data_IF_352130409757
#
_entry.id   IF_352130409757
#
_cell.length_a   1.000
_cell.length_b   1.000
_cell.length_c   1.000
_cell.angle_alpha   90.00
_cell.angle_beta   90.00
_cell.angle_gamma   90.00
#
_symmetry.space_group_name_H-M   'P 1'
#
loop_
_entity.id
_entity.type
_entity.pdbx_description
1 polymer ?
#
# COMPACT_ATOMS: atom_id res chain seq x y z
N UNK A 1 -6.63 -19.62 -74.03
CA UNK A 1 -7.58 -20.34 -73.19
C UNK A 1 -7.64 -19.22 -72.02
N UNK A 2 -8.92 -18.88 -71.51
CA UNK A 2 -9.33 -18.00 -70.85
C UNK A 2 -9.63 -19.04 -69.26
N UNK A 3 -8.55 -18.49 -68.41
CA UNK A 3 -8.70 -19.24 -67.25
C UNK A 3 -9.29 -18.34 -66.30
N UNK A 4 -10.86 -18.36 -66.07
CA UNK A 4 -11.80 -17.16 -65.14
C UNK A 4 -11.36 -17.58 -63.46
N UNK A 5 -11.00 -17.10 -62.59
CA UNK A 5 -11.09 -16.99 -61.52
C UNK A 5 -12.47 -16.12 -60.82
N UNK A 6 -13.20 -17.14 -60.23
CA UNK A 6 -14.45 -16.91 -59.34
C UNK A 6 -13.96 -16.57 -57.86
N UNK A 7 -14.09 -15.27 -57.52
CA UNK A 7 -14.07 -15.06 -56.12
C UNK A 7 -15.17 -15.01 -55.08
N UNK A 8 -15.12 -15.81 -54.21
CA UNK A 8 -16.25 -15.62 -53.27
C UNK A 8 -15.81 -14.59 -51.86
N UNK A 9 -16.53 -13.76 -52.00
CA UNK A 9 -16.60 -12.94 -50.47
C UNK A 9 -16.79 -13.77 -49.50
N UNK A 10 -15.78 -13.66 -48.53
CA UNK A 10 -16.17 -14.29 -47.26
C UNK A 10 -16.49 -12.89 -46.05
N UNK A 11 -18.07 -13.19 -46.13
CA UNK A 11 -18.66 -12.24 -45.13
C UNK A 11 -18.49 -11.99 -43.63
N UNK A 12 -17.62 -11.30 -43.15
CA UNK A 12 -16.82 -11.30 -41.90
C UNK A 12 -17.76 -10.51 -40.97
N UNK A 13 -18.53 -11.18 -40.28
CA UNK A 13 -19.42 -10.53 -39.27
C UNK A 13 -19.16 -10.43 -37.82
N UNK A 14 -18.72 -8.88 -37.86
CA UNK A 14 -18.18 -8.50 -36.94
C UNK A 14 -18.99 -8.34 -35.64
N UNK A 15 -18.92 -9.23 -34.58
CA UNK A 15 -19.36 -8.65 -32.61
C UNK A 15 -18.58 -7.55 -32.19
N UNK A 16 -19.90 -6.72 -32.06
CA UNK A 16 -19.98 -5.84 -31.44
C UNK A 16 -20.42 -6.41 -30.16
N UNK A 17 -19.20 -5.80 -29.21
CA UNK A 17 -19.05 -5.89 -27.44
C UNK A 17 -19.80 -5.37 -26.77
N UNK A 18 -21.20 -5.42 -26.10
CA UNK A 18 -21.41 -4.58 -25.32
C UNK A 18 -21.09 -4.41 -23.98
N UNK A 19 -20.11 -3.58 -23.30
CA UNK A 19 -20.02 -3.65 -22.21
C UNK A 19 -20.98 -2.83 -21.78
N UNK A 20 -21.61 -3.77 -20.61
CA UNK A 20 -22.65 -3.36 -19.41
C UNK A 20 -21.65 -2.55 -18.47
N UNK A 21 -22.05 -1.44 -18.07
CA UNK A 21 -21.86 -0.93 -17.08
C UNK A 21 -22.04 -1.10 -15.72
N UNK A 22 -21.44 -1.54 -15.24
CA UNK A 22 -22.15 -2.35 -13.61
C UNK A 22 -20.86 -1.56 -12.82
N UNK A 23 -20.97 -0.72 -11.84
CA UNK A 23 -19.92 -0.42 -11.10
C UNK A 23 -18.99 -1.08 -10.67
N UNK A 24 -17.85 -1.61 -11.00
CA UNK A 24 -16.56 -2.71 -10.43
C UNK A 24 -16.73 -2.20 -9.39
N UNK A 25 -17.14 -2.54 -8.37
CA UNK A 25 -16.89 -2.00 -6.38
C UNK A 25 -15.91 -2.83 -6.19
N UNK A 26 -14.86 -2.84 -6.71
CA UNK A 26 -13.58 -3.38 -5.68
C UNK A 26 -13.45 -3.89 -4.59
N UNK A 27 -13.69 -5.09 -4.53
CA UNK A 27 -14.18 -5.45 -2.79
C UNK A 27 -12.95 -4.62 -1.97
N UNK A 28 -13.34 -4.64 -0.59
CA UNK A 28 -12.61 -3.92 0.91
C UNK A 28 -11.11 -4.98 0.70
N UNK A 29 -10.21 -4.29 -0.09
CA UNK A 29 -8.70 -4.61 0.38
C UNK A 29 -8.93 -5.35 2.23
N UNK A 30 -8.10 -6.58 2.24
CA UNK A 30 -8.33 -7.02 3.78
C UNK A 30 -6.80 -6.27 4.56
N UNK A 31 -6.49 -6.66 5.87
CA UNK A 31 -5.51 -5.98 6.93
C UNK A 31 -4.30 -6.84 5.94
N UNK A 32 -3.64 -7.85 5.73
CA UNK A 32 -2.61 -8.15 5.13
C UNK A 32 -2.12 -7.75 3.59
N UNK A 33 -3.34 -7.52 2.66
CA UNK A 33 -3.15 -6.99 1.48
C UNK A 33 -2.71 -5.75 1.34
N UNK A 34 -3.34 -4.76 2.55
CA UNK A 34 -3.20 -3.35 2.70
C UNK A 34 -1.60 -3.30 3.25
N UNK A 35 -0.93 -4.32 4.12
CA UNK A 35 0.11 -4.27 4.88
C UNK A 35 1.19 -4.33 4.08
N UNK A 36 1.02 -5.66 2.41
CA UNK A 36 1.92 -5.76 1.60
C UNK A 36 1.62 -4.88 0.82
N UNK A 37 0.65 -4.06 0.79
CA UNK A 37 0.52 -2.70 -0.42
C UNK A 37 1.80 -1.37 0.22
N UNK A 38 1.54 -1.43 1.73
CA UNK A 38 2.12 -0.33 2.43
C UNK A 38 4.19 -1.11 2.26
N UNK A 39 4.18 -1.62 2.80
CA UNK A 39 5.81 -2.68 2.03
C UNK A 39 6.12 -2.15 0.37
N UNK A 40 5.43 -2.24 -0.58
CA UNK A 40 5.38 -1.92 -1.94
C UNK A 40 6.14 -0.79 -1.68
N UNK A 41 5.23 0.40 -1.45
CA UNK A 41 5.08 1.43 -1.51
C UNK A 41 6.64 2.41 -0.02
N UNK A 42 6.90 1.76 0.74
CA UNK A 42 7.94 1.84 1.51
C UNK A 42 9.32 1.35 0.33
N UNK A 43 9.60 0.40 -0.02
CA UNK A 43 10.18 -0.44 -0.96
C UNK A 43 10.97 0.80 -1.84
N UNK A 44 9.75 1.40 -2.62
CA UNK A 44 9.35 2.06 -3.69
C UNK A 44 9.88 3.74 -3.84
N UNK A 45 9.48 4.17 -2.37
CA UNK A 45 10.14 5.62 -1.98
C UNK A 45 11.37 5.35 -1.67
N UNK A 46 12.00 4.33 -1.20
CA UNK A 46 13.27 4.19 -0.17
C UNK A 46 14.31 4.78 -1.55
N UNK A 47 14.07 3.38 -2.58
CA UNK A 47 14.61 3.01 -4.09
C UNK A 47 14.60 4.54 -4.77
N UNK A 48 13.89 5.23 -5.13
CA UNK A 48 13.13 6.17 -6.13
C UNK A 48 14.71 7.46 -4.95
N UNK A 49 14.12 7.84 -3.70
CA UNK A 49 14.17 8.30 -3.20
C UNK A 49 15.36 8.78 -2.50
N UNK A 50 16.16 7.56 -2.19
CA UNK A 50 16.85 7.97 -0.71
C UNK A 50 18.32 6.57 -0.95
N UNK A 51 18.49 7.00 -2.64
CA UNK A 51 19.82 6.35 -3.62
C UNK A 51 21.03 6.62 -2.33
N UNK A 52 21.31 7.73 -2.26
CA UNK A 52 22.18 8.88 -1.38
C UNK A 52 22.25 7.58 0.30
N UNK A 53 21.34 6.97 0.43
CA UNK A 53 21.34 6.90 1.73
C UNK A 53 22.08 5.18 2.00
N UNK A 54 23.52 5.48 2.76
CA UNK A 54 24.07 4.21 2.58
C UNK A 54 23.45 3.09 3.21
N UNK A 55 22.31 3.15 4.36
CA UNK A 55 21.54 2.47 5.01
C UNK A 55 20.10 1.96 4.56
N UNK A 56 19.85 2.84 3.06
CA UNK A 56 18.64 2.31 2.33
C UNK A 56 18.55 0.71 2.35
N UNK A 57 18.52 0.05 2.04
CA UNK A 57 18.81 -1.61 2.36
C UNK A 57 18.58 -1.91 3.51
N UNK A 58 18.91 -1.26 4.76
CA UNK A 58 18.40 -1.44 5.76
C UNK A 58 17.44 -1.17 6.15
N UNK A 59 16.88 0.18 6.15
CA UNK A 59 15.12 0.83 5.97
C UNK A 59 14.39 -0.40 5.07
N UNK A 60 14.58 -0.70 4.31
CA UNK A 60 13.73 -1.71 3.41
C UNK A 60 13.30 -2.80 4.13
N UNK A 61 14.53 -3.23 4.60
CA UNK A 61 14.10 -4.19 6.13
C UNK A 61 13.63 -4.47 7.10
N UNK A 62 13.84 -3.09 7.39
CA UNK A 62 13.38 -2.32 8.62
C UNK A 62 11.69 -2.33 8.69
N UNK A 63 11.43 -1.89 7.74
CA UNK A 63 9.62 -2.16 7.14
C UNK A 63 9.11 -3.36 7.25
N UNK A 64 9.50 -3.99 6.03
CA UNK A 64 9.74 -5.70 5.88
C UNK A 64 9.58 -6.31 7.10
N UNK A 65 10.97 -6.16 8.14
CA UNK A 65 10.24 -6.61 9.77
C UNK A 65 9.11 -5.97 10.46
N UNK A 66 8.83 -5.04 10.22
CA UNK A 66 8.30 -4.26 11.16
C UNK A 66 6.23 -4.94 10.60
N UNK A 67 5.69 -4.71 9.53
CA UNK A 67 4.58 -5.78 8.13
C UNK A 67 4.91 -6.71 9.19
N UNK A 68 6.02 -7.81 8.58
CA UNK A 68 5.19 -8.89 9.67
C UNK A 68 5.32 -9.52 10.81
N UNK A 69 5.75 -7.98 11.85
CA UNK A 69 5.05 -7.78 13.36
C UNK A 69 3.71 -7.78 13.76
N UNK A 70 2.79 -6.90 12.52
CA UNK A 70 2.28 -6.39 12.60
C UNK A 70 1.18 -7.27 12.06
N UNK A 71 1.36 -8.11 10.90
CA UNK A 71 0.79 -9.04 10.35
C UNK A 71 1.06 -10.43 11.26
N UNK A 72 1.82 -10.71 11.91
CA UNK A 72 1.32 -11.74 13.44
C UNK A 72 1.36 -11.78 14.49
N UNK A 73 0.77 -10.36 14.66
CA UNK A 73 -0.06 -9.68 15.63
C UNK A 73 -1.44 -9.45 15.61
N UNK A 74 -1.72 -9.22 14.11
CA UNK A 74 -3.02 -9.23 13.63
C UNK A 74 -3.66 -11.02 13.78
N UNK A 75 -2.96 -11.66 13.19
CA UNK A 75 -3.31 -13.51 13.26
C UNK A 75 -3.58 -13.74 14.73
N UNK A 76 -2.99 -13.21 15.75
CA UNK A 76 -3.48 -13.53 17.06
C UNK A 76 -5.34 -13.11 17.35
N UNK A 77 -5.45 -14.47 17.82
CA UNK A 77 -7.20 -14.42 18.53
C UNK A 77 -7.37 -13.22 19.26
N UNK A 78 -6.56 -12.68 20.60
CA UNK A 78 -6.60 -11.99 21.16
C UNK A 78 -6.73 -10.65 20.85
N UNK A 79 -6.01 -10.42 19.17
CA UNK A 79 -5.26 -9.18 18.88
C UNK A 79 -6.16 -8.56 17.62
N UNK A 80 -6.31 -9.47 16.85
CA UNK A 80 -6.43 -8.70 15.06
C UNK A 80 -8.11 -8.68 15.24
N UNK A 81 -8.69 -7.34 14.50
CA UNK A 81 -10.21 -6.90 14.27
C UNK A 81 -10.39 -7.00 12.79
N UNK A 82 -11.10 -7.70 11.86
CA UNK A 82 -11.24 -7.31 10.53
C UNK A 82 -12.65 -7.69 10.06
N UNK A 83 -13.14 -6.91 9.73
CA UNK A 83 -15.30 -7.23 9.73
C UNK A 83 -15.10 -6.36 8.15
N UNK A 84 -15.54 -7.02 6.83
CA UNK A 84 -16.08 -6.64 5.65
C UNK A 84 -16.86 -6.01 5.38
N UNK A 85 -17.66 -6.18 6.54
CA UNK A 85 -19.24 -4.97 6.05
C UNK A 85 -19.21 -3.74 6.89
N UNK A 86 -17.84 -3.20 7.59
CA UNK A 86 -17.31 -2.43 8.00
C UNK A 86 -17.05 -1.14 7.13
N UNK A 87 -16.78 0.22 6.99
CA UNK A 87 -16.16 1.03 5.93
C UNK A 87 -14.38 0.48 6.31
N UNK A 88 -13.82 0.08 5.26
CA UNK A 88 -12.51 -0.34 4.79
C UNK A 88 -11.90 -1.28 6.15
N UNK A 89 -13.46 -2.53 6.60
CA UNK A 89 -12.69 -3.44 7.61
C UNK A 89 -12.29 -3.09 9.09
N UNK A 90 -13.15 -2.17 9.45
CA UNK A 90 -12.21 -1.56 10.88
C UNK A 90 -13.23 -0.59 11.38
N UNK A 91 -13.02 -0.30 12.93
CA UNK A 91 -13.98 0.89 13.30
C UNK A 91 -13.30 2.40 13.17
N UNK A 92 -12.38 2.34 12.28
CA UNK A 92 -12.19 3.96 12.13
C UNK A 92 -12.80 4.19 10.79
N UNK A 93 -13.09 5.42 10.13
CA UNK A 93 -13.36 5.12 8.78
C UNK A 93 -12.26 5.90 7.71
N UNK A 94 -11.59 6.52 8.58
CA UNK A 94 -10.76 7.81 7.31
C UNK A 94 -9.96 7.18 6.84
N UNK A 95 -9.50 6.43 5.78
CA UNK A 95 -8.30 5.64 5.68
C UNK A 95 -8.12 5.31 4.33
N UNK A 96 -8.14 6.64 3.56
CA UNK A 96 -7.33 6.55 2.02
C UNK A 96 -5.74 5.86 2.06
N UNK A 97 -5.70 4.28 1.89
CA UNK A 97 -3.86 3.86 2.01
C UNK A 97 -3.37 3.22 0.34
N UNK A 98 -4.62 3.96 -0.53
CA UNK A 98 -4.02 3.64 -1.81
C UNK A 98 -3.57 4.18 -2.87
N UNK A 99 -3.21 5.72 -2.02
CA UNK A 99 -1.89 6.40 -2.68
C UNK A 99 -0.81 6.91 -1.72
N UNK A 100 -0.07 7.28 -2.10
CA UNK A 100 1.12 8.37 -1.29
C UNK A 100 1.57 9.11 -2.84
N UNK A 101 2.33 10.47 -2.06
CA UNK A 101 3.10 11.44 -2.75
C UNK A 101 4.33 10.48 -3.92
N UNK A 102 4.17 10.07 -5.05
CA UNK A 102 5.87 9.54 -5.77
C UNK A 102 6.57 11.13 -5.89
N UNK A 103 6.33 11.98 -6.44
CA UNK A 103 7.09 13.11 -7.01
C UNK A 103 7.87 13.98 -5.10
N UNK A 104 6.89 14.55 -4.34
CA UNK A 104 7.34 14.50 -3.21
C UNK A 104 8.06 13.43 -1.78
N UNK A 105 9.08 13.48 -1.91
CA UNK A 105 9.69 12.35 -0.88
C UNK A 105 9.65 12.61 0.58
N UNK A 106 9.03 13.56 0.95
CA UNK A 106 8.87 14.24 2.71
C UNK A 106 7.46 13.82 2.86
N UNK A 107 6.67 13.91 2.14
CA UNK A 107 5.31 13.90 2.36
C UNK A 107 5.09 12.12 1.65
N UNK A 108 5.74 11.81 0.65
CA UNK A 108 5.20 10.10 0.22
C UNK A 108 5.65 9.53 1.74
N UNK A 109 7.32 9.59 2.37
CA UNK A 109 7.46 9.41 3.40
C UNK A 109 6.62 9.60 4.92
N UNK A 110 6.44 10.59 5.11
CA UNK A 110 5.03 11.21 5.73
C UNK A 110 3.89 9.93 5.39
N UNK A 111 3.09 9.74 4.71
CA UNK A 111 1.86 8.97 4.30
C UNK A 111 2.06 7.77 4.20
N UNK A 112 3.23 7.14 3.84
CA UNK A 112 3.59 5.87 4.16
C UNK A 112 3.66 5.38 5.51
N UNK A 113 4.51 6.24 6.45
CA UNK A 113 4.35 6.06 7.60
C UNK A 113 3.15 6.03 8.67
N UNK A 114 2.47 7.23 8.14
CA UNK A 114 0.64 7.11 8.33
C UNK A 114 0.25 6.05 8.18
N UNK A 115 0.34 5.73 6.92
CA UNK A 115 -0.48 4.30 6.55
C UNK A 115 -0.34 3.27 7.28
N UNK A 116 0.89 2.42 8.11
CA UNK A 116 1.30 1.74 8.99
C UNK A 116 0.84 1.90 10.40
N UNK A 117 0.83 3.40 10.38
CA UNK A 117 0.23 3.75 11.98
C UNK A 117 -1.01 3.54 12.05
N UNK A 118 -2.25 4.23 11.04
CA UNK A 118 -3.38 3.40 10.52
C UNK A 118 -3.79 2.53 10.77
N UNK A 119 -2.98 1.73 10.22
CA UNK A 119 -3.15 -0.03 9.90
C UNK A 119 -3.00 -0.66 11.29
N UNK A 120 -2.14 0.37 12.13
CA UNK A 120 -2.05 -0.48 13.09
C UNK A 120 -3.39 0.01 14.38
N UNK A 121 -3.39 1.32 14.49
CA UNK A 121 -4.59 1.81 14.87
C UNK A 121 -6.02 0.83 14.67
N UNK A 122 -6.08 0.76 13.51
CA UNK A 122 -7.26 -0.22 12.92
C UNK A 122 -7.51 -1.43 13.25
N UNK A 123 -6.26 -2.39 13.04
CA UNK A 123 -6.68 -3.80 12.83
C UNK A 123 -6.02 -4.35 13.98
N UNK A 124 -5.02 -4.01 14.73
CA UNK A 124 -4.59 -4.52 16.04
C UNK A 124 -4.25 -3.52 17.24
N UNK A 125 -5.92 -2.58 17.37
CA UNK A 125 -5.50 -1.44 18.71
C UNK A 125 -5.85 -2.26 19.54
N UNK A 126 -6.57 -3.25 19.91
CA UNK A 126 -6.96 -4.19 21.26
C UNK A 126 -5.81 -4.51 21.73
N UNK A 127 -4.79 -5.33 20.76
CA UNK A 127 -3.76 -5.86 20.63
C UNK A 127 -2.84 -4.93 21.95
N UNK A 128 -2.71 -5.57 23.65
CA UNK A 128 -2.17 -5.35 24.73
C UNK A 128 -0.54 -4.34 24.10
N UNK A 129 -0.34 -4.50 23.64
CA UNK A 129 1.13 -4.27 22.56
C UNK A 129 1.08 -2.60 22.12
N UNK A 130 -0.06 -2.78 21.55
CA UNK A 130 -0.74 -1.48 20.85
C UNK A 130 -1.71 -0.73 21.84
N UNK A 131 -2.64 -1.04 22.30
CA UNK A 131 -3.78 -0.83 23.34
C UNK A 131 -2.49 0.21 24.44
N UNK A 132 -1.92 -0.55 25.29
CA UNK A 132 -1.29 0.00 26.25
C UNK A 132 0.24 0.66 25.74
N UNK A 133 1.11 0.19 25.25
CA UNK A 133 2.38 0.71 24.66
C UNK A 133 2.57 1.12 23.68
N UNK A 134 1.30 1.39 22.65
CA UNK A 134 1.45 2.56 20.89
C UNK A 134 2.88 2.28 20.26
N UNK A 135 2.88 1.03 20.66
CA UNK A 135 4.61 0.05 20.14
C UNK A 135 4.66 1.04 18.51
N UNK A 136 3.30 0.38 17.83
CA UNK A 136 3.68 0.53 16.22
C UNK A 136 3.30 1.62 16.16
N UNK A 137 2.33 2.93 16.67
CA UNK A 137 2.31 4.06 16.52
C UNK A 137 3.96 4.85 16.49
N UNK A 138 4.17 4.87 17.77
CA UNK A 138 5.32 5.39 18.47
C UNK A 138 6.40 5.16 17.29
N UNK A 139 6.74 3.76 16.67
CA UNK A 139 7.48 3.11 15.54
C UNK A 139 7.91 3.88 14.79
N UNK A 140 6.30 4.29 14.45
CA UNK A 140 6.07 4.75 12.59
C UNK A 140 6.33 6.78 13.03
N UNK A 141 6.41 7.03 14.10
CA UNK A 141 6.57 8.66 14.32
C UNK A 141 8.09 8.75 14.34
N UNK A 142 8.52 8.02 14.48
CA UNK A 142 9.87 7.93 15.08
C UNK A 142 10.57 7.71 13.33
N UNK A 143 10.34 6.84 13.13
CA UNK A 143 11.01 6.51 11.57
C UNK A 143 10.09 8.05 10.41
N UNK A 144 9.13 8.06 10.43
CA UNK A 144 8.73 9.45 9.65
C UNK A 144 9.84 10.52 9.90
N UNK A 145 10.55 10.97 11.56
CA UNK A 145 10.91 11.68 11.57
C UNK A 145 12.51 11.27 11.85
N UNK A 146 13.07 9.96 11.32
CA UNK A 146 14.56 9.72 10.91
C UNK A 146 14.12 9.93 9.52
N UNK A 147 13.77 9.33 8.59
CA UNK A 147 13.72 9.75 7.77
C UNK A 147 13.59 10.65 6.99
N UNK A 148 12.80 11.98 7.28
CA UNK A 148 12.80 12.94 6.77
C UNK A 148 14.37 14.18 7.00
N UNK A 149 14.95 13.54 8.19
CA UNK A 149 16.29 14.10 8.71
C UNK A 149 16.83 13.65 7.87
N UNK A 150 17.28 12.25 7.66
CA UNK A 150 17.87 11.56 6.05
C UNK A 150 17.58 12.38 4.96
N UNK A 151 16.50 12.49 4.26
CA UNK A 151 16.26 13.24 3.13
C UNK A 151 17.00 14.35 3.35
N UNK A 152 16.74 15.30 4.34
CA UNK A 152 17.17 16.91 4.60
C UNK A 152 18.84 16.83 4.49
N UNK A 153 19.42 16.35 5.20
CA UNK A 153 20.96 15.83 5.34
C UNK A 153 21.35 15.45 3.55
N UNK A 154 20.79 14.66 2.91
CA UNK A 154 21.28 14.45 1.54
C UNK A 154 20.90 15.48 0.05
N UNK A 155 19.82 16.22 0.94
CA UNK A 155 18.84 17.41 -0.03
C UNK A 155 18.81 18.44 0.78
N UNK A 156 19.85 19.21 1.61
CA UNK A 156 19.71 20.43 2.09
C UNK A 156 18.91 21.81 1.09
N UNK A 157 18.26 22.19 1.49
CA UNK A 157 17.58 23.41 1.05
C UNK A 157 18.34 24.57 1.25
N UNK A 158 18.79 25.08 -0.23
CA UNK A 158 19.96 26.27 -0.20
C UNK A 158 18.78 27.69 0.49
#
# INVERSE_FOLDING_TARGET
MKLSFSFIPAAFASLQSTHSEGDRKVPPRTPEQRLNRLNQFAEEVLLQHFSELPSQTKWIHKFRNNAFRMQKAFRRSSCGFFDPTLPHGGPDPDFDEDRYDRENPRVGVKQITTGYRKWAERYINKCNGQKKHKYQVSRMNRWNTLLQNHYNRFNPVE
#
